data_IF_160598042117
#
_entry.id   IF_160598042117
#
_cell.length_a   1.000
_cell.length_b   1.000
_cell.length_c   1.000
_cell.angle_alpha   90.00
_cell.angle_beta   90.00
_cell.angle_gamma   90.00
#
_symmetry.space_group_name_H-M   'P 1'
#
loop_
_entity.id
_entity.type
_entity.pdbx_description
1 polymer ?
#
# COMPACT_ATOMS: atom_id res chain seq x y z
N UNK A 1 -36.83 0.87 -0.20
CA UNK A 1 -35.32 0.84 0.07
C UNK A 1 -34.28 1.65 0.61
N UNK A 2 -33.60 1.10 1.70
CA UNK A 2 -32.77 2.07 2.06
C UNK A 2 -31.76 2.47 1.31
N UNK A 3 -31.07 3.94 1.14
CA UNK A 3 -29.96 4.34 0.59
C UNK A 3 -28.78 3.06 0.58
N UNK A 4 -28.66 2.92 1.95
CA UNK A 4 -27.52 1.24 2.24
C UNK A 4 -28.01 0.49 1.51
N UNK A 5 -29.02 -0.07 0.85
CA UNK A 5 -29.20 -1.10 0.32
C UNK A 5 -29.06 -0.89 -1.39
N UNK A 6 -29.38 0.69 -1.59
CA UNK A 6 -28.76 0.52 -3.01
C UNK A 6 -27.35 1.03 -2.87
N UNK A 7 -26.88 1.46 -2.42
CA UNK A 7 -24.74 1.36 -2.31
C UNK A 7 -24.35 -0.48 -2.23
N UNK A 8 -24.88 -0.84 -1.13
CA UNK A 8 -24.69 -2.51 -1.59
C UNK A 8 -24.81 -3.11 -3.01
N UNK A 9 -25.87 -2.82 -3.69
CA UNK A 9 -26.40 -3.45 -4.69
C UNK A 9 -25.22 -2.46 -5.80
N UNK A 10 -25.22 -1.66 -5.82
CA UNK A 10 -24.27 -1.07 -6.91
C UNK A 10 -22.94 -1.73 -6.27
N UNK A 11 -21.96 -1.79 -5.65
CA UNK A 11 -20.74 -1.92 -5.14
C UNK A 11 -20.60 -3.63 -5.91
N UNK A 12 -21.33 -4.48 -5.67
CA UNK A 12 -21.58 -5.94 -6.20
C UNK A 12 -21.59 -6.05 -7.66
N UNK A 13 -22.80 -4.76 -8.39
CA UNK A 13 -23.68 -4.98 -9.61
C UNK A 13 -22.30 -4.35 -10.53
N UNK A 14 -21.89 -3.16 -10.22
CA UNK A 14 -21.54 -2.28 -11.54
C UNK A 14 -19.72 -2.06 -10.85
N UNK A 15 -18.99 -2.07 -9.41
CA UNK A 15 -18.24 -1.41 -9.38
C UNK A 15 -17.21 -2.80 -8.63
N UNK A 16 -17.61 -3.92 -9.26
CA UNK A 16 -16.96 -5.34 -9.01
C UNK A 16 -14.92 -4.86 -9.06
N UNK A 17 -14.70 -3.91 -9.76
CA UNK A 17 -13.18 -3.79 -10.12
C UNK A 17 -12.91 -2.70 -8.77
N UNK A 18 -13.32 -1.84 -8.00
CA UNK A 18 -12.97 -1.49 -6.59
C UNK A 18 -13.13 -2.41 -5.68
N UNK A 19 -13.70 -3.41 -5.62
CA UNK A 19 -13.69 -4.52 -4.60
C UNK A 19 -12.60 -5.87 -5.12
N UNK A 20 -12.29 -5.09 -6.54
CA UNK A 20 -10.89 -6.25 -6.53
C UNK A 20 -9.72 -5.53 -6.07
N UNK A 21 -9.59 -4.42 -6.33
CA UNK A 21 -8.75 -3.08 -5.46
C UNK A 21 -8.72 -2.97 -4.41
N UNK A 22 -9.49 -3.40 -3.57
CA UNK A 22 -9.89 -3.41 -2.24
C UNK A 22 -9.16 -4.33 -1.75
N UNK A 23 -9.74 -5.86 -2.40
CA UNK A 23 -8.99 -6.92 -1.63
C UNK A 23 -7.37 -6.96 -1.90
N UNK A 24 -6.89 -6.57 -3.46
CA UNK A 24 -5.84 -6.10 -3.20
C UNK A 24 -5.22 -5.71 -2.08
N UNK A 25 -5.83 -4.44 -1.99
CA UNK A 25 -5.60 -3.58 -0.89
C UNK A 25 -5.11 -3.85 0.63
N UNK A 26 -6.04 -4.48 0.94
CA UNK A 26 -6.22 -5.45 1.99
C UNK A 26 -4.99 -6.39 2.20
N UNK A 27 -4.62 -6.82 1.21
CA UNK A 27 -4.20 -8.15 1.11
C UNK A 27 -2.47 -7.59 0.96
N UNK A 28 -2.33 -6.46 0.43
CA UNK A 28 -1.15 -5.34 0.47
C UNK A 28 -0.81 -4.85 2.24
N UNK A 29 -2.17 -4.74 2.15
CA UNK A 29 -2.16 -4.20 4.39
C UNK A 29 -1.36 -5.05 4.81
N UNK A 30 -2.31 -6.43 4.49
CA UNK A 30 -1.76 -7.57 5.55
C UNK A 30 -0.32 -8.22 4.90
N UNK A 31 0.16 -8.05 4.16
CA UNK A 31 1.69 -8.43 4.00
C UNK A 31 2.30 -7.29 4.28
N UNK A 32 2.08 -5.98 4.58
CA UNK A 32 2.74 -4.98 5.24
C UNK A 32 2.70 -5.43 6.70
N UNK A 33 1.50 -5.54 7.13
CA UNK A 33 1.64 -6.22 9.06
C UNK A 33 2.63 -7.29 9.18
N UNK A 34 2.63 -8.05 8.49
CA UNK A 34 2.89 -9.25 8.40
C UNK A 34 5.07 -9.06 8.12
N UNK A 35 5.06 -7.89 7.51
CA UNK A 35 6.61 -7.73 7.29
C UNK A 35 6.80 -7.24 8.39
N UNK A 36 6.16 -6.04 8.88
CA UNK A 36 6.27 -5.01 9.92
C UNK A 36 7.01 -5.69 11.32
N UNK A 37 6.20 -7.03 11.52
CA UNK A 37 6.48 -7.61 12.89
C UNK A 37 7.66 -8.85 12.34
N UNK A 38 7.84 -9.66 11.59
CA UNK A 38 9.01 -9.81 10.82
C UNK A 38 10.47 -8.80 11.13
N UNK A 39 9.93 -7.62 10.51
CA UNK A 39 11.43 -6.78 10.76
C UNK A 39 11.26 -6.24 12.22
N UNK A 40 10.41 -5.81 13.30
CA UNK A 40 10.56 -5.53 14.13
C UNK A 40 11.14 -6.61 15.21
N UNK A 41 11.00 -8.05 14.78
CA UNK A 41 12.08 -9.02 15.32
C UNK A 41 13.17 -9.34 14.94
N UNK A 42 13.21 -8.95 13.21
CA UNK A 42 15.09 -9.23 13.39
C UNK A 42 16.15 -8.19 13.66
N UNK A 43 15.31 -6.88 14.10
CA UNK A 43 15.96 -5.65 14.74
C UNK A 43 16.22 -6.13 16.12
N UNK A 44 15.39 -6.57 16.63
CA UNK A 44 15.34 -7.38 18.26
C UNK A 44 16.64 -7.88 18.74
N UNK A 45 16.49 -9.06 17.42
CA UNK A 45 17.86 -9.95 17.29
C UNK A 45 18.91 -9.48 16.77
N UNK A 46 18.76 -7.97 15.72
CA UNK A 46 20.07 -7.59 15.81
C UNK A 46 20.66 -6.53 16.83
N UNK A 47 19.64 -5.95 17.92
CA UNK A 47 20.32 -5.03 18.71
C UNK A 47 20.49 -6.22 20.14
N UNK A 48 20.54 -7.69 20.52
CA UNK A 48 20.78 -8.31 21.42
C UNK A 48 21.86 -8.56 20.65
N UNK A 49 22.18 -9.21 19.89
CA UNK A 49 23.55 -9.87 18.82
C UNK A 49 24.18 -8.76 18.43
N UNK A 50 24.39 -7.19 18.27
CA UNK A 50 25.05 -6.29 17.76
C UNK A 50 26.15 -6.46 16.96
N UNK A 51 27.22 -7.08 18.32
CA UNK A 51 28.79 -7.38 18.25
C UNK A 51 29.10 -8.45 17.41
N UNK A 52 28.17 -9.63 17.27
CA UNK A 52 28.50 -10.74 15.88
C UNK A 52 27.82 -10.44 15.18
N UNK A 53 26.94 -9.83 15.19
CA UNK A 53 26.03 -9.32 13.44
C UNK A 53 26.57 -8.31 13.00
N UNK A 54 27.44 -7.52 13.17
CA UNK A 54 28.39 -6.50 13.01
C UNK A 54 29.46 -6.92 12.41
N UNK A 55 29.96 -8.29 12.87
CA UNK A 55 31.13 -8.88 12.38
C UNK A 55 30.88 -10.17 11.21
N UNK A 56 29.63 -10.14 11.38
CA UNK A 56 28.72 -10.90 9.83
C UNK A 56 28.71 -10.35 8.33
N UNK A 57 29.06 -10.10 7.68
CA UNK A 57 28.07 -9.66 6.60
C UNK A 57 27.05 -9.62 6.05
N UNK A 58 26.75 -10.85 5.71
CA UNK A 58 25.66 -11.41 5.33
C UNK A 58 24.16 -11.53 6.39
N UNK A 59 24.67 -12.01 7.38
CA UNK A 59 23.15 -11.33 8.13
C UNK A 59 23.19 -9.94 8.94
N UNK A 60 23.90 -9.19 8.33
CA UNK A 60 23.61 -7.87 8.13
C UNK A 60 22.98 -7.20 6.94
N UNK A 61 23.21 -7.37 5.92
CA UNK A 61 22.76 -7.08 4.60
C UNK A 61 21.44 -8.11 4.75
N UNK A 62 21.24 -9.47 5.16
CA UNK A 62 19.57 -9.84 5.14
C UNK A 62 18.60 -9.14 5.93
N UNK A 63 19.20 -8.12 6.92
CA UNK A 63 18.45 -7.70 7.68
C UNK A 63 18.02 -6.30 7.10
N UNK A 64 18.84 -5.59 5.94
CA UNK A 64 18.85 -4.19 5.32
C UNK A 64 17.74 -4.87 4.33
N UNK A 65 17.85 -6.12 3.31
CA UNK A 65 17.03 -6.59 2.76
C UNK A 65 15.76 -6.92 3.26
N UNK A 66 15.25 -7.15 3.83
CA UNK A 66 13.89 -7.48 4.99
C UNK A 66 13.48 -6.03 4.95
N UNK A 67 14.09 -4.82 5.41
CA UNK A 67 13.64 -3.45 5.24
C UNK A 67 13.79 -3.13 4.02
N UNK A 68 14.36 -3.14 2.98
CA UNK A 68 13.70 -2.88 2.02
C UNK A 68 12.61 -3.46 0.94
N UNK A 69 12.69 -4.66 1.10
CA UNK A 69 11.31 -5.38 1.24
C UNK A 69 10.14 -5.03 2.27
N UNK A 70 10.16 -4.67 2.77
CA UNK A 70 8.84 -3.43 3.90
C UNK A 70 8.67 -2.33 3.41
N UNK A 71 9.53 -1.52 2.93
CA UNK A 71 9.95 -0.16 2.45
C UNK A 71 8.86 -0.25 1.11
N UNK A 72 9.73 -1.53 -0.13
CA UNK A 72 8.67 -1.41 -1.25
C UNK A 72 7.18 -1.62 -0.99
N UNK A 73 7.37 -2.70 -0.07
CA UNK A 73 5.84 -2.93 0.01
C UNK A 73 4.87 -1.91 0.91
N UNK A 74 5.11 -0.94 1.64
CA UNK A 74 4.61 -0.26 2.39
C UNK A 74 4.45 1.25 1.34
N UNK A 75 5.35 1.37 0.37
CA UNK A 75 5.27 2.04 -0.81
C UNK A 75 4.21 1.91 -1.32
N UNK A 76 3.88 0.40 -2.01
CA UNK A 76 3.02 0.32 -2.76
C UNK A 76 1.45 0.02 -2.64
N UNK A 77 1.59 -0.02 -0.81
CA UNK A 77 0.35 0.18 -0.20
C UNK A 77 0.06 1.55 -0.60
N UNK A 78 0.59 2.59 0.09
CA UNK A 78 -0.02 4.01 -0.31
C UNK A 78 -0.29 4.37 -1.85
N UNK A 79 0.72 4.01 -2.76
CA UNK A 79 0.03 4.23 -4.02
C UNK A 79 -0.97 3.69 -4.54
N UNK A 80 -1.51 2.07 -3.90
CA UNK A 80 -2.87 1.77 -4.11
C UNK A 80 -3.72 2.95 -3.48
N UNK A 81 -3.28 2.96 -2.29
CA UNK A 81 -4.85 3.85 -1.24
C UNK A 81 -5.25 5.15 -2.55
N UNK A 82 -4.12 5.94 -3.28
CA UNK A 82 -4.27 7.02 -4.21
C UNK A 82 -5.07 6.65 -5.37
N UNK A 83 -5.18 5.12 -5.53
CA UNK A 83 -5.59 4.74 -6.85
C UNK A 83 -6.99 4.83 -7.06
N UNK A 84 -8.10 4.57 -5.40
CA UNK A 84 -9.25 4.23 -5.50
C UNK A 84 -10.01 5.25 -5.52
N UNK A 85 -9.64 7.07 -5.48
CA UNK A 85 -10.26 8.03 -6.07
C UNK A 85 -10.02 8.16 -7.38
N UNK A 86 -9.16 7.38 -8.11
CA UNK A 86 -8.65 7.67 -9.67
C UNK A 86 -9.69 6.68 -10.27
N UNK A 87 -10.28 5.29 -9.51
CA UNK A 87 -11.18 4.70 -10.09
C UNK A 87 -12.26 5.19 -9.90
N UNK A 88 -12.76 5.73 -8.75
CA UNK A 88 -13.53 6.46 -8.49
C UNK A 88 -14.66 7.46 -9.68
N UNK A 89 -13.80 8.11 -10.46
CA UNK A 89 -13.78 8.88 -10.95
C UNK A 89 -13.49 8.67 -12.74
N UNK A 90 -13.40 7.37 -12.93
CA UNK A 90 -12.95 6.55 -13.77
C UNK A 90 -14.42 5.86 -14.16
N UNK A 91 -14.83 5.58 -12.89
CA UNK A 91 -16.47 4.77 -13.30
C UNK A 91 -17.64 6.05 -13.64
N UNK A 92 -17.29 7.40 -13.30
CA UNK A 92 -18.26 8.35 -13.66
C UNK A 92 -17.73 8.95 -15.31
N UNK A 93 -16.52 8.53 -15.71
CA UNK A 93 -16.53 8.66 -17.36
C UNK A 93 -17.03 7.50 -17.81
N UNK A 94 -17.02 6.49 -17.80
CA UNK A 94 -17.79 5.06 -18.31
C UNK A 94 -18.93 5.72 -18.32
N UNK A 95 -19.38 5.71 -17.51
CA UNK A 95 -20.87 6.00 -16.85
C UNK A 95 -21.37 7.20 -18.19
N UNK A 96 -20.67 8.37 -18.38
CA UNK A 96 -21.10 9.55 -19.17
C UNK A 96 -20.85 8.91 -20.78
N UNK A 97 -20.35 8.27 -21.03
CA UNK A 97 -19.40 7.81 -22.22
C UNK A 97 -20.83 6.39 -22.71
N UNK A 98 -21.39 5.86 -21.99
CA UNK A 98 -22.59 5.10 -21.95
C UNK A 98 -23.72 5.52 -22.23
N UNK A 99 -23.79 6.76 -21.74
CA UNK A 99 -25.45 7.39 -22.03
C UNK A 99 -25.47 7.54 -23.48
N UNK A 100 -26.10 6.59 -24.28
CA UNK A 100 -26.58 6.48 -25.73
C UNK A 100 -27.95 8.19 -26.10
N UNK A 101 -27.41 9.06 -26.30
CA UNK A 101 -28.51 10.24 -26.38
C UNK A 101 -29.64 9.83 -27.98
N UNK A 102 -29.65 8.85 -28.80
CA UNK A 102 -30.22 8.56 -29.79
C UNK A 102 -31.79 8.75 -29.86
N UNK A 103 -32.44 8.32 -28.41
CA UNK A 103 -34.16 8.04 -28.03
C UNK A 103 -34.59 9.00 -27.13
N UNK A 104 -35.72 8.71 -26.69
CA UNK A 104 -36.62 9.69 -25.78
C UNK A 104 -36.62 9.00 -24.63
N UNK A 105 -36.73 7.48 -24.66
CA UNK A 105 -36.54 6.57 -23.35
C UNK A 105 -35.13 6.72 -22.56
N UNK A 106 -34.11 7.57 -23.27
CA UNK A 106 -33.36 8.12 -22.74
C UNK A 106 -32.73 8.36 -21.21
N UNK A 107 -34.03 9.42 -20.90
CA UNK A 107 -34.28 10.25 -19.64
C UNK A 107 -33.82 9.04 -18.40
N UNK A 108 -34.54 7.99 -18.10
CA UNK A 108 -34.44 6.94 -17.08
C UNK A 108 -33.07 6.03 -17.15
N UNK A 109 -32.91 5.89 -17.98
CA UNK A 109 -31.47 4.81 -18.51
C UNK A 109 -30.14 5.78 -18.43
N UNK A 110 -30.13 7.12 -18.39
CA UNK A 110 -29.49 8.51 -18.24
C UNK A 110 -29.20 8.62 -16.40
N UNK A 111 -30.38 8.54 -16.35
CA UNK A 111 -30.56 8.43 -14.30
C UNK A 111 -29.74 7.40 -13.93
N UNK A 112 -30.05 6.57 -14.23
CA UNK A 112 -29.58 5.07 -13.56
C UNK A 112 -27.93 5.20 -13.67
N UNK A 113 -27.71 5.52 -15.25
CA UNK A 113 -26.13 5.32 -15.15
C UNK A 113 -25.45 6.71 -14.73
N UNK A 114 -26.15 7.97 -14.21
CA UNK A 114 -25.44 8.79 -13.33
C UNK A 114 -25.50 8.52 -12.08
N UNK A 115 -26.66 7.58 -11.60
CA UNK A 115 -26.18 7.06 -10.02
C UNK A 115 -25.33 6.15 -9.58
N UNK A 116 -25.17 5.48 -11.09
CA UNK A 116 -24.29 4.52 -10.64
C UNK A 116 -22.64 5.09 -10.51
N UNK A 117 -22.35 6.12 -11.55
CA UNK A 117 -20.99 6.34 -11.50
C UNK A 117 -21.17 7.46 -9.93
N UNK A 118 -22.27 8.52 -9.65
CA UNK A 118 -21.85 8.64 -8.25
C UNK A 118 -21.60 7.59 -7.16
N UNK A 119 -22.11 6.63 -7.49
CA UNK A 119 -22.06 5.58 -6.64
C UNK A 119 -20.54 5.13 -6.55
N UNK A 120 -20.33 4.83 -7.80
CA UNK A 120 -18.51 4.36 -7.93
C UNK A 120 -17.32 5.39 -6.93
N UNK A 121 -18.13 6.44 -7.17
CA UNK A 121 -16.96 7.88 -6.67
C UNK A 121 -17.22 7.86 -5.64
N UNK A 122 -18.50 7.43 -5.01
CA UNK A 122 -18.47 7.45 -3.62
C UNK A 122 -18.24 6.34 -2.60
N UNK A 123 -17.87 4.99 -3.43
CA UNK A 123 -17.25 3.81 -3.03
C UNK A 123 -15.79 4.04 -3.18
N UNK A 124 -15.16 4.57 -3.98
CA UNK A 124 -13.85 4.80 -4.31
C UNK A 124 -13.09 5.95 -3.26
N UNK A 125 -14.03 6.92 -2.47
CA UNK A 125 -13.93 7.79 -1.75
C UNK A 125 -13.79 7.18 -0.66
N UNK A 126 -14.62 6.10 0.02
CA UNK A 126 -14.68 5.61 1.55
C UNK A 126 -13.59 4.65 1.45
N UNK A 127 -13.23 4.06 0.35
CA UNK A 127 -12.38 2.83 0.83
C UNK A 127 -11.08 3.73 0.90
N UNK A 128 -10.85 4.57 -0.17
CA UNK A 128 -9.76 5.66 -0.24
C UNK A 128 -9.41 6.22 1.50
N UNK A 129 -10.41 7.02 1.86
CA UNK A 129 -10.29 7.48 3.40
C UNK A 129 -10.45 5.93 4.08
N UNK A 130 -11.24 5.37 4.20
CA UNK A 130 -10.41 3.76 5.02
C UNK A 130 -9.15 3.27 5.26
N UNK A 131 -8.80 3.60 4.12
CA UNK A 131 -7.33 2.95 4.19
C UNK A 131 -6.36 3.57 4.37
N UNK A 132 -6.63 4.86 3.88
CA UNK A 132 -5.89 6.28 5.15
C UNK A 132 -5.66 6.21 6.38
N UNK A 133 -6.91 5.72 6.89
CA UNK A 133 -7.00 5.76 8.44
C UNK A 133 -6.14 4.93 8.94
N UNK A 134 -6.48 3.39 8.15
CA UNK A 134 -5.51 2.42 8.50
C UNK A 134 -4.13 2.58 7.84
N UNK A 135 -3.46 3.26 7.33
CA UNK A 135 -2.12 3.77 6.85
C UNK A 135 -1.47 4.38 8.14
N UNK A 136 -2.45 5.91 9.04
CA UNK A 136 -1.98 6.03 9.80
C UNK A 136 -1.47 5.88 10.70
N UNK A 137 -2.08 3.88 11.22
CA UNK A 137 -1.61 3.46 12.44
C UNK A 137 -0.93 2.75 12.03
N UNK A 138 -0.23 2.11 10.83
CA UNK A 138 1.30 1.46 10.22
C UNK A 138 2.05 2.63 10.22
N UNK A 139 1.75 3.96 9.49
CA UNK A 139 2.84 4.75 9.68
C UNK A 139 3.95 5.19 11.07
N UNK A 140 3.21 5.30 11.75
CA UNK A 140 4.29 4.95 12.97
C UNK A 140 5.26 3.72 12.95
N UNK A 141 4.77 2.34 12.92
CA UNK A 141 5.70 1.50 13.58
C UNK A 141 6.87 1.76 12.16
N UNK A 142 6.15 1.64 10.92
CA UNK A 142 7.19 1.71 9.81
C UNK A 142 7.77 2.41 10.04
N UNK A 143 7.71 3.75 10.33
CA UNK A 143 8.73 4.52 10.06
C UNK A 143 9.95 4.54 11.59
N UNK A 144 9.40 4.27 12.56
CA UNK A 144 10.11 4.09 13.67
C UNK A 144 11.42 3.14 13.23
N UNK A 145 10.20 1.71 12.43
CA UNK A 145 12.07 0.33 12.00
C UNK A 145 12.44 1.31 11.16
N UNK A 146 12.35 2.04 9.83
CA UNK A 146 12.93 2.62 9.08
C UNK A 146 14.39 3.45 9.76
N UNK A 147 13.77 4.47 10.73
CA UNK A 147 14.96 4.96 11.21
C UNK A 147 15.77 4.57 12.26
N UNK A 148 15.77 3.49 12.98
CA UNK A 148 16.60 2.58 14.01
C UNK A 148 17.22 1.92 12.80
N UNK A 149 17.57 1.60 11.28
CA UNK A 149 17.86 0.92 10.41
C UNK A 149 19.01 2.20 10.34
N UNK A 150 18.80 3.31 9.73
CA UNK A 150 19.81 4.51 9.43
C UNK A 150 20.34 4.57 10.63
N UNK A 151 19.60 4.39 11.72
CA UNK A 151 20.88 4.55 13.13
C UNK A 151 21.98 3.09 12.58
N UNK A 152 21.63 2.13 13.00
CA UNK A 152 22.05 0.77 12.65
C UNK A 152 23.37 0.92 11.35
N UNK A 153 22.73 1.49 10.13
CA UNK A 153 23.31 1.66 9.42
C UNK A 153 24.49 3.07 9.44
N UNK A 154 24.41 3.98 10.03
CA UNK A 154 25.16 5.20 10.80
C UNK A 154 26.39 4.30 11.60
N UNK A 155 26.01 3.45 12.74
CA UNK A 155 26.67 2.60 13.37
C UNK A 155 28.11 1.48 12.69
N UNK A 156 27.06 1.20 11.55
CA UNK A 156 28.58 0.01 10.67
C UNK A 156 29.32 0.82 10.14
N UNK A 157 29.30 1.69 9.75
CA UNK A 157 29.94 3.26 8.42
C UNK A 157 31.19 3.55 9.68
N UNK A 158 30.61 3.81 11.19
CA UNK A 158 31.54 3.99 11.95
C UNK A 158 32.47 2.77 12.22
N UNK A 159 32.55 2.31 12.50
CA UNK A 159 33.04 0.92 12.75
C UNK A 159 34.12 0.44 11.60
N UNK A 160 33.76 1.34 10.85
CA UNK A 160 34.68 0.86 9.19
C UNK A 160 34.48 -0.67 8.80
N UNK A 161 33.19 -1.21 8.79
CA UNK A 161 32.57 -2.33 8.56
C UNK A 161 32.06 -2.21 6.93
N UNK A 162 31.79 -1.15 6.64
CA UNK A 162 31.97 -0.52 5.22
C UNK A 162 32.78 -1.02 4.07
N UNK A 163 34.18 -1.07 4.42
CA UNK A 163 35.45 -1.64 3.42
C UNK A 163 35.43 -3.14 3.29
N UNK A 164 34.67 -3.69 4.16
CA UNK A 164 35.04 -5.28 4.13
C UNK A 164 33.54 -5.49 3.66
N UNK A 165 32.42 -4.72 3.36
CA UNK A 165 31.31 -5.56 2.23
C UNK A 165 31.48 -4.75 1.05
N UNK A 166 32.04 -3.63 0.82
CA UNK A 166 32.78 -3.08 -0.82
C UNK A 166 33.71 -4.20 -1.05
N UNK A 167 35.01 -4.72 -0.44
CA UNK A 167 35.90 -4.88 -1.22
C UNK A 167 35.35 -6.83 -1.26
N UNK A 168 34.44 -7.54 -0.88
CA UNK A 168 33.68 -8.40 -1.08
C UNK A 168 32.89 -8.48 -2.42
N UNK A 169 31.73 -7.62 -2.23
CA UNK A 169 31.06 -7.52 -3.36
C UNK A 169 31.53 -6.75 -4.94
N UNK A 170 33.02 -6.63 -4.95
CA UNK A 170 32.93 -6.14 -5.97
C UNK A 170 32.24 -5.03 -6.48
N UNK A 171 31.86 -4.22 -5.98
CA UNK A 171 31.81 -2.93 -6.16
C UNK A 171 32.91 -1.41 -6.31
N UNK A 172 33.47 -1.45 -7.48
CA UNK A 172 33.73 -0.50 -8.36
C UNK A 172 33.48 0.88 -8.84
N UNK A 173 33.52 1.51 -7.45
CA UNK A 173 33.39 3.43 -8.12
C UNK A 173 34.80 3.80 -7.89
#
# INVERSE_FOLDING_TARGET
>A
MSIIAKLLQSIVSSDIYILFFCFAALFVAFRVSRLTKNVDNDIYDWEEKSDELSNNPEKTNKVFDSYKHLNRSYTVFIALISIFPLLGMFGTVTALLSIDMSDAETINTAKSSFFNALTSTTWGIIFSVGFKIANAYFFADVEDLIQRLLALKKKLIKYGIDESIKNKSGWRV
#
